data_IF_763999244465
#
_entry.id   IF_763999244465
#
_cell.length_a   1.000
_cell.length_b   1.000
_cell.length_c   1.000
_cell.angle_alpha   90.00
_cell.angle_beta   90.00
_cell.angle_gamma   90.00
#
_symmetry.space_group_name_H-M   'P 1'
#
loop_
_entity.id
_entity.type
_entity.pdbx_description
1 polymer ?
#
# COMPACT_ATOMS: atom_id res chain seq x y z
N UNK A 1 30.68 -11.05 21.02
CA UNK A 1 31.39 -9.67 20.66
C UNK A 1 30.10 -9.22 19.74
N UNK A 2 29.23 -8.35 19.79
CA UNK A 2 29.02 -7.63 18.63
C UNK A 2 29.84 -7.07 17.59
N UNK A 3 30.06 -6.93 16.59
CA UNK A 3 30.62 -5.73 15.79
C UNK A 3 29.68 -4.62 14.96
N UNK A 4 30.67 -3.95 14.44
CA UNK A 4 30.03 -2.66 13.60
C UNK A 4 29.48 -3.64 12.36
N UNK A 5 27.85 -3.13 12.25
CA UNK A 5 27.60 -3.81 10.62
C UNK A 5 26.68 -2.57 10.13
N UNK A 6 27.21 -2.58 8.76
CA UNK A 6 26.72 -2.03 7.83
C UNK A 6 25.20 -1.49 7.67
N UNK A 7 24.58 -2.69 8.09
CA UNK A 7 22.84 -2.61 8.63
C UNK A 7 22.29 -1.21 9.49
N UNK A 8 22.82 -0.75 10.51
CA UNK A 8 22.79 0.11 10.92
C UNK A 8 23.77 1.33 10.49
N UNK A 9 23.90 1.61 9.51
CA UNK A 9 24.49 2.60 9.11
C UNK A 9 23.27 3.76 8.28
N UNK A 10 22.33 2.52 7.14
CA UNK A 10 21.50 3.16 6.59
C UNK A 10 20.32 3.30 7.05
N UNK A 11 19.24 4.01 6.91
CA UNK A 11 18.11 3.42 7.72
C UNK A 11 16.98 3.44 6.17
N UNK A 12 16.00 2.64 6.95
CA UNK A 12 14.56 2.02 5.90
C UNK A 12 13.90 2.69 6.01
N UNK A 13 13.28 2.79 4.86
CA UNK A 13 11.43 3.75 4.77
C UNK A 13 10.08 2.89 5.44
N UNK A 14 9.98 3.31 6.50
CA UNK A 14 9.02 3.04 7.75
C UNK A 14 7.60 2.75 6.89
N UNK A 15 7.31 1.88 5.45
CA UNK A 15 5.98 1.73 4.84
C UNK A 15 5.42 0.95 5.53
N UNK A 16 4.11 0.84 5.64
CA UNK A 16 3.17 -0.21 6.46
C UNK A 16 2.74 -1.59 5.65
N UNK A 17 2.51 -2.36 5.63
CA UNK A 17 2.54 -3.57 4.51
C UNK A 17 1.02 -3.91 3.43
N UNK A 18 -0.32 -2.58 4.10
CA UNK A 18 -0.95 -2.80 3.38
C UNK A 18 -0.81 -1.53 1.72
N UNK A 19 0.35 -0.49 2.59
CA UNK A 19 0.67 0.37 1.51
C UNK A 19 1.96 0.22 0.66
N UNK A 20 2.58 -1.30 0.66
CA UNK A 20 3.74 -1.52 0.59
C UNK A 20 3.49 -2.14 -0.75
N UNK A 21 4.34 -2.23 -1.94
CA UNK A 21 4.10 -2.65 -3.06
C UNK A 21 4.39 -4.15 -3.40
N UNK A 22 5.82 -3.96 -2.76
CA UNK A 22 6.22 -6.00 -2.89
C UNK A 22 7.03 -5.65 -1.38
N UNK A 23 7.69 -7.10 -1.17
CA UNK A 23 8.43 -7.54 -0.19
C UNK A 23 9.90 -7.98 -0.81
N UNK A 24 9.97 -7.44 -2.08
CA UNK A 24 10.94 -7.74 -2.70
C UNK A 24 12.21 -6.57 -2.65
N UNK A 25 14.07 -7.27 -1.98
CA UNK A 25 14.89 -5.70 -1.52
C UNK A 25 14.47 -4.74 -2.82
N UNK A 26 14.73 -5.11 -4.38
CA UNK A 26 14.47 -3.88 -5.06
C UNK A 26 13.22 -3.08 -4.81
N UNK A 27 12.71 -3.22 -3.95
CA UNK A 27 11.21 -2.34 -3.74
C UNK A 27 11.03 -2.07 -1.97
N UNK A 28 12.32 -2.10 -1.58
CA UNK A 28 12.45 -1.95 -0.07
C UNK A 28 12.64 -0.36 -0.04
N UNK A 29 13.33 0.04 -0.88
CA UNK A 29 14.10 1.85 -0.99
C UNK A 29 12.27 2.38 -0.95
N UNK A 30 12.69 4.32 -0.95
CA UNK A 30 11.91 5.04 -1.37
C UNK A 30 11.29 5.00 -2.78
N UNK A 31 10.26 5.05 -2.78
CA UNK A 31 9.64 5.46 -4.13
C UNK A 31 9.86 6.38 -5.21
N UNK A 32 10.00 7.17 -4.38
CA UNK A 32 11.02 8.75 -4.85
C UNK A 32 12.21 8.73 -5.44
N UNK A 33 13.03 7.62 -4.63
CA UNK A 33 14.39 7.47 -5.47
C UNK A 33 14.28 6.78 -6.83
N UNK A 34 13.38 6.42 -7.38
CA UNK A 34 13.25 5.98 -8.63
C UNK A 34 13.03 7.78 -9.59
N UNK A 35 12.18 8.16 -9.49
CA UNK A 35 12.24 9.53 -9.91
C UNK A 35 14.12 10.67 -9.84
N UNK A 36 14.19 10.56 -8.31
CA UNK A 36 15.57 11.16 -8.11
C UNK A 36 16.45 10.57 -9.32
N UNK A 37 16.72 9.31 -9.32
CA UNK A 37 17.26 8.41 -10.38
C UNK A 37 16.99 9.07 -11.81
N UNK A 38 16.29 9.01 -11.90
CA UNK A 38 15.79 9.47 -13.02
C UNK A 38 16.48 11.17 -13.99
N UNK A 39 16.14 11.84 -12.95
CA UNK A 39 16.04 13.42 -12.37
C UNK A 39 17.73 13.63 -12.80
N UNK A 40 18.55 12.75 -12.05
CA UNK A 40 20.21 13.12 -11.78
C UNK A 40 20.43 13.88 -10.25
N UNK A 41 19.16 14.26 -9.51
CA UNK A 41 18.56 15.20 -8.57
C UNK A 41 18.69 14.73 -7.00
N UNK A 42 18.89 15.20 -6.25
CA UNK A 42 19.07 14.69 -5.07
C UNK A 42 17.67 15.41 -4.13
N UNK A 43 16.21 14.70 -3.86
CA UNK A 43 15.48 15.42 -3.14
C UNK A 43 15.21 15.29 -1.71
N UNK A 44 15.39 16.40 -0.97
CA UNK A 44 15.48 17.08 0.49
C UNK A 44 13.67 17.19 0.57
N UNK A 45 12.64 16.63 0.40
CA UNK A 45 11.39 17.02 1.21
C UNK A 45 11.27 16.87 2.51
N UNK A 46 11.05 17.66 3.37
CA UNK A 46 11.09 17.56 4.58
C UNK A 46 10.21 16.77 5.61
N UNK A 47 8.90 16.77 5.34
CA UNK A 47 8.06 15.46 5.53
C UNK A 47 6.91 15.40 4.44
N UNK A 48 6.78 14.09 4.56
CA UNK A 48 5.62 13.36 3.56
C UNK A 48 4.52 13.86 4.63
N UNK A 49 3.61 13.85 3.72
CA UNK A 49 1.92 13.99 4.11
C UNK A 49 1.54 12.87 5.52
N UNK A 50 1.45 13.67 6.72
CA UNK A 50 1.02 12.71 8.05
C UNK A 50 -0.43 12.05 7.46
N UNK A 51 -0.93 11.36 8.20
CA UNK A 51 -1.90 10.32 8.35
C UNK A 51 -2.90 11.72 9.12
N UNK A 52 -4.01 11.62 8.49
CA UNK A 52 -5.47 12.48 9.01
C UNK A 52 -5.63 11.97 10.36
N UNK A 53 -6.15 13.11 11.18
CA UNK A 53 -6.74 12.54 12.93
C UNK A 53 -7.42 11.25 12.92
N UNK A 54 -8.18 11.42 12.11
CA UNK A 54 -9.24 10.30 11.52
C UNK A 54 -8.81 9.33 10.30
N UNK A 55 -7.92 8.49 10.33
CA UNK A 55 -7.85 8.14 8.81
C UNK A 55 -8.80 6.71 8.49
N UNK A 56 -9.94 6.73 8.21
CA UNK A 56 -10.80 5.59 7.68
C UNK A 56 -10.53 5.87 5.97
N UNK A 57 -10.88 4.35 5.36
CA UNK A 57 -10.42 3.79 4.04
C UNK A 57 -11.61 2.90 4.17
N UNK A 58 -11.84 2.91 2.95
CA UNK A 58 -13.26 1.55 2.63
C UNK A 58 -12.49 0.62 2.18
N UNK A 59 -13.47 -0.52 1.91
CA UNK A 59 -12.90 -2.34 1.78
C UNK A 59 -12.29 -1.84 -0.21
N UNK A 60 -11.09 -1.85 -0.43
CA UNK A 60 -10.92 -2.25 -1.45
C UNK A 60 -10.95 -3.46 -1.94
N UNK A 61 -11.33 -3.97 -3.15
CA UNK A 61 -11.79 -4.89 -4.12
C UNK A 61 -10.52 -4.85 -5.35
N UNK A 62 -10.48 -6.57 -5.58
CA UNK A 62 -9.75 -6.79 -6.85
C UNK A 62 -10.45 -5.57 -8.24
N UNK A 63 -9.32 -4.95 -8.80
CA UNK A 63 -9.70 -4.21 -9.92
C UNK A 63 -10.89 -4.57 -10.72
N UNK A 64 -10.68 -6.22 -11.51
CA UNK A 64 -11.61 -6.49 -12.27
C UNK A 64 -13.10 -6.25 -11.48
N UNK A 65 -13.10 -6.37 -10.35
CA UNK A 65 -14.55 -7.11 -9.44
C UNK A 65 -14.92 -5.90 -8.87
N UNK A 66 -14.28 -4.79 -8.74
CA UNK A 66 -15.01 -3.67 -8.44
C UNK A 66 -15.89 -2.95 -9.78
N UNK A 67 -15.62 -3.22 -10.91
CA UNK A 67 -16.86 -2.50 -11.77
C UNK A 67 -17.30 -3.61 -12.38
N UNK A 68 -17.09 -5.21 -12.35
CA UNK A 68 -17.58 -6.19 -13.15
C UNK A 68 -18.22 -7.34 -11.89
N UNK A 69 -18.78 -6.87 -10.92
CA UNK A 69 -19.42 -7.80 -9.74
C UNK A 69 -21.12 -7.93 -10.52
N UNK A 70 -21.19 -9.66 -11.05
CA UNK A 70 -22.32 -9.49 -11.16
C UNK A 70 -23.82 -9.44 -10.43
N UNK A 71 -24.53 -8.49 -10.30
CA UNK A 71 -25.80 -8.01 -9.49
C UNK A 71 -26.86 -9.70 -9.41
N UNK A 72 -25.65 -10.95 -8.14
CA UNK A 72 -26.63 -12.14 -7.88
C UNK A 72 -27.05 -12.08 -6.58
N UNK A 73 -28.12 -12.42 -6.51
CA UNK A 73 -28.66 -12.60 -5.09
C UNK A 73 -29.04 -13.64 -4.37
N UNK A 74 -29.25 -13.94 -3.23
CA UNK A 74 -29.90 -15.13 -2.75
C UNK A 74 -30.78 -14.45 -1.75
N UNK A 75 -31.88 -14.62 -1.46
CA UNK A 75 -32.80 -14.07 -0.37
C UNK A 75 -32.85 -12.50 -0.17
N UNK A 76 -31.89 -12.33 0.96
CA UNK A 76 -31.89 -10.82 1.32
C UNK A 76 -29.92 -10.47 1.47
N UNK A 77 -29.61 -11.35 0.44
CA UNK A 77 -28.37 -10.83 0.33
C UNK A 77 -27.71 -11.14 -1.22
N UNK A 78 -26.74 -10.06 -1.65
CA UNK A 78 -26.03 -9.67 -2.40
C UNK A 78 -24.69 -10.87 -2.55
N UNK A 79 -24.73 -11.54 -3.42
CA UNK A 79 -23.66 -12.95 -3.37
C UNK A 79 -22.43 -12.61 -4.67
N UNK A 80 -21.49 -12.31 -4.28
CA UNK A 80 -20.46 -12.44 -5.29
C UNK A 80 -19.63 -13.64 -4.89
N UNK A 81 -18.17 -13.88 -5.49
CA UNK A 81 -17.61 -14.92 -5.15
C UNK A 81 -16.55 -14.69 -4.37
N UNK A 82 -16.45 -13.35 -3.99
CA UNK A 82 -15.43 -12.86 -2.74
C UNK A 82 -15.80 -12.17 -1.74
N UNK A 83 -17.29 -11.93 -1.95
CA UNK A 83 -18.02 -11.01 -0.87
C UNK A 83 -19.66 -11.07 -0.83
N UNK A 84 -19.95 -11.13 0.60
CA UNK A 84 -21.14 -10.81 0.94
C UNK A 84 -21.59 -9.44 1.43
N UNK A 85 -23.13 -9.00 1.13
CA UNK A 85 -23.68 -8.07 1.54
C UNK A 85 -25.17 -7.74 1.36
N UNK A 86 -25.48 -7.47 2.43
CA UNK A 86 -26.90 -7.11 2.77
C UNK A 86 -27.72 -6.63 1.37
N UNK A 87 -29.11 -7.11 0.96
CA UNK A 87 -29.77 -6.82 0.01
C UNK A 87 -31.24 -6.75 0.77
N UNK A 88 -31.79 -5.29 0.75
CA UNK A 88 -33.31 -5.38 1.27
C UNK A 88 -33.90 -6.61 0.27
#
# INVERSE_FOLDING_TARGET
MLSVRTEDFFSKEAVSHARRVSWAPHTTEKKLGAFAKLARSNFNDPLPESFSSEPYFEEEIEAYRAHHRPDVYVYKYNVSPTHLSLRE
#
